data_IF_377218366726
#
_entry.id   IF_377218366726
#
_cell.length_a   1.000
_cell.length_b   1.000
_cell.length_c   1.000
_cell.angle_alpha   90.00
_cell.angle_beta   90.00
_cell.angle_gamma   90.00
#
_symmetry.space_group_name_H-M   'P 1'
#
loop_
_entity.id
_entity.type
_entity.pdbx_description
1 polymer ?
#
# COMPACT_ATOMS: atom_id res chain seq x y z
N UNK A 1 -8.58 4.23 2.57
CA UNK A 1 -8.15 3.68 3.29
C UNK A 1 -8.18 2.31 3.54
N UNK A 2 -7.19 0.77 4.00
CA UNK A 2 -7.48 -0.09 4.03
C UNK A 2 -8.20 -0.92 4.93
N UNK A 3 -9.03 -1.83 4.65
CA UNK A 3 -10.23 -2.08 5.56
C UNK A 3 -9.21 -3.22 6.61
N UNK A 4 -9.83 -3.31 7.80
CA UNK A 4 -8.78 -4.35 8.40
C UNK A 4 -10.41 -4.34 9.96
N UNK A 5 -10.77 -5.63 10.11
CA UNK A 5 -11.07 -5.96 11.36
C UNK A 5 -10.90 -4.75 12.96
N UNK A 6 -9.86 -4.54 13.16
CA UNK A 6 -9.29 -3.46 14.41
C UNK A 6 -10.05 -2.39 13.54
N UNK A 7 -10.31 -1.78 12.37
CA UNK A 7 -10.51 -0.38 12.27
C UNK A 7 -11.85 -0.19 12.17
N UNK A 8 -12.55 -1.56 11.66
CA UNK A 8 -13.82 -1.63 11.68
C UNK A 8 -14.63 -1.37 13.01
N UNK A 9 -14.00 -1.71 14.04
CA UNK A 9 -14.27 -1.25 15.52
C UNK A 9 -14.48 0.36 16.17
N UNK A 10 -13.89 1.22 15.56
CA UNK A 10 -14.12 2.79 15.44
C UNK A 10 -14.37 3.45 14.00
N UNK A 11 -14.13 2.86 12.86
CA UNK A 11 -14.42 3.14 11.48
C UNK A 11 -15.90 2.29 10.76
N UNK A 12 -16.65 3.31 9.95
CA UNK A 12 -17.37 2.54 9.39
C UNK A 12 -16.85 2.97 7.89
N UNK A 13 -16.82 2.07 6.99
CA UNK A 13 -15.91 1.72 5.72
C UNK A 13 -17.18 2.01 4.71
N UNK A 14 -16.86 2.88 3.54
CA UNK A 14 -17.80 2.70 2.51
C UNK A 14 -17.81 1.11 2.09
N UNK A 15 -18.26 1.00 0.67
CA UNK A 15 -17.72 -0.15 -0.27
C UNK A 15 -16.56 0.57 -0.91
N UNK A 16 -15.39 -0.53 -1.59
CA UNK A 16 -14.30 -0.10 -1.99
C UNK A 16 -14.46 0.53 -3.26
N UNK A 17 -13.21 1.62 -2.98
CA UNK A 17 -13.00 2.14 -4.68
C UNK A 17 -12.02 1.96 -5.24
N UNK A 18 -11.07 1.19 -4.75
CA UNK A 18 -10.05 0.58 -5.53
C UNK A 18 -9.57 -0.59 -4.65
N UNK A 19 -8.66 -1.75 -5.20
CA UNK A 19 -7.67 -2.70 -4.34
C UNK A 19 -6.46 -2.14 -4.57
N UNK A 20 -5.36 -2.69 -3.44
CA UNK A 20 -4.18 -2.28 -3.59
C UNK A 20 -3.62 -3.49 -3.01
N UNK A 21 -2.73 -4.06 -4.87
CA UNK A 21 -1.42 -4.99 -4.11
C UNK A 21 -0.11 -4.48 -3.61
N UNK A 22 -0.11 -5.03 -2.21
CA UNK A 22 1.56 -4.35 -1.91
C UNK A 22 2.45 -5.62 -2.37
N UNK A 23 3.65 -4.43 -2.47
CA UNK A 23 4.76 -5.67 -2.96
C UNK A 23 5.91 -4.81 -2.22
N UNK A 24 7.11 -4.86 -2.64
CA UNK A 24 8.55 -4.70 -1.90
C UNK A 24 9.39 -3.87 -3.06
N UNK A 25 10.07 -2.73 -2.85
CA UNK A 25 11.09 -2.10 -2.88
C UNK A 25 12.13 -2.01 -2.45
N UNK A 26 13.20 -2.52 -3.18
CA UNK A 26 15.03 -2.77 -2.93
C UNK A 26 15.49 -1.10 -3.13
N UNK A 27 17.00 -0.74 -2.68
CA UNK A 27 17.94 0.06 -3.23
C UNK A 27 18.05 -0.69 -5.08
N UNK A 28 18.45 0.46 -5.48
CA UNK A 28 18.84 0.08 -7.32
C UNK A 28 19.75 -1.07 -7.03
N UNK A 29 20.75 -0.86 -6.11
CA UNK A 29 21.95 -1.83 -6.21
C UNK A 29 22.15 -3.13 -5.32
N UNK A 30 20.28 -2.96 -4.86
CA UNK A 30 20.45 -4.50 -3.79
C UNK A 30 20.44 -5.62 -4.88
N UNK A 31 20.89 -7.10 -4.58
CA UNK A 31 20.64 -8.04 -5.35
C UNK A 31 19.69 -9.02 -4.40
N UNK A 32 18.88 -8.62 -3.66
CA UNK A 32 17.64 -9.22 -2.91
C UNK A 32 16.36 -9.56 -4.25
N UNK A 33 16.20 -10.80 -4.45
CA UNK A 33 15.30 -11.20 -5.21
C UNK A 33 14.29 -12.09 -5.02
N UNK A 34 14.04 -12.51 -3.72
CA UNK A 34 13.07 -13.12 -2.70
C UNK A 34 12.77 -12.65 -1.42
N UNK A 35 11.44 -12.90 -0.67
CA UNK A 35 11.77 -12.87 0.70
C UNK A 35 12.59 -13.13 1.84
N UNK A 36 13.49 -14.20 1.29
CA UNK A 36 14.31 -15.03 2.17
C UNK A 36 15.49 -14.29 2.46
N UNK A 37 15.95 -13.59 0.92
CA UNK A 37 16.85 -12.71 0.75
C UNK A 37 17.20 -11.65 2.30
N UNK A 38 15.56 -10.92 2.87
CA UNK A 38 15.45 -9.82 3.43
C UNK A 38 15.41 -9.82 5.24
N UNK A 39 15.97 -11.68 5.23
CA UNK A 39 16.34 -11.84 6.42
C UNK A 39 17.28 -10.99 7.43
N UNK A 40 17.10 -10.65 8.84
CA UNK A 40 17.89 -9.40 9.19
C UNK A 40 18.06 -8.49 8.81
N UNK A 41 17.28 -7.73 7.99
CA UNK A 41 17.60 -6.78 7.04
C UNK A 41 16.61 -5.67 7.50
N UNK A 42 16.91 -4.37 7.28
CA UNK A 42 15.93 -3.00 7.51
C UNK A 42 15.04 -2.90 6.98
N UNK A 43 13.94 -3.07 7.63
CA UNK A 43 11.85 -2.56 6.28
C UNK A 43 12.11 -1.28 6.80
N UNK A 44 11.88 0.17 5.76
CA UNK A 44 11.09 1.33 5.94
C UNK A 44 9.60 1.05 5.69
N UNK A 45 8.80 1.79 6.26
CA UNK A 45 7.52 1.56 6.05
C UNK A 45 6.82 2.95 6.81
N UNK A 46 5.71 3.54 6.07
CA UNK A 46 4.83 4.26 6.86
C UNK A 46 4.68 3.90 8.34
N UNK A 47 4.06 4.65 9.17
CA UNK A 47 3.29 4.08 10.48
C UNK A 47 2.31 4.02 10.73
N UNK A 48 1.82 3.22 11.67
CA UNK A 48 0.25 2.43 11.55
C UNK A 48 -0.19 2.21 9.94
N UNK A 49 0.96 2.04 8.95
CA UNK A 49 0.07 0.94 7.74
C UNK A 49 -0.06 -0.33 8.41
N UNK A 50 -0.63 -1.02 7.26
CA UNK A 50 -0.69 -2.57 7.28
C UNK A 50 0.35 -3.11 6.90
N UNK A 51 0.95 -2.45 6.31
CA UNK A 51 2.63 -3.03 6.24
C UNK A 51 3.65 -2.90 7.04
N UNK A 52 3.64 -2.10 8.25
CA UNK A 52 3.87 -2.24 9.37
C UNK A 52 3.18 -3.74 10.27
N UNK A 53 2.12 -3.47 10.34
CA UNK A 53 1.46 -4.67 10.88
C UNK A 53 1.59 -6.09 10.39
N UNK A 54 2.01 -5.99 8.80
CA UNK A 54 2.52 -7.41 8.00
C UNK A 54 4.05 -7.50 8.81
N UNK A 55 4.83 -6.87 8.73
CA UNK A 55 6.07 -7.09 9.60
C UNK A 55 6.06 -7.47 10.68
N UNK A 56 5.35 -7.32 11.99
CA UNK A 56 4.55 -7.75 12.75
C UNK A 56 3.78 -9.27 13.33
N UNK A 57 3.54 -9.29 12.14
CA UNK A 57 3.27 -10.94 11.77
C UNK A 57 1.79 -10.75 12.16
N UNK A 58 0.85 -9.66 12.19
CA UNK A 58 -0.18 -9.36 12.54
C UNK A 58 -1.45 -10.00 12.10
N UNK A 59 -1.12 -9.94 10.78
CA UNK A 59 -2.31 -9.89 9.84
C UNK A 59 -2.66 -11.44 9.51
N UNK A 60 -1.93 -12.55 10.58
CA UNK A 60 -2.30 -13.63 9.93
C UNK A 60 -3.77 -14.37 10.56
N UNK A 61 -4.88 -13.58 10.87
CA UNK A 61 -5.99 -13.93 11.73
C UNK A 61 -6.70 -12.35 10.75
N UNK A 62 -6.11 -12.05 10.18
CA UNK A 62 -7.33 -11.05 9.79
C UNK A 62 -8.15 -11.76 8.42
N UNK A 63 -9.16 -11.59 8.25
CA UNK A 63 -10.33 -11.55 7.17
C UNK A 63 -10.60 -10.58 6.30
N UNK A 64 -10.77 -9.66 6.30
CA UNK A 64 -10.69 -7.88 5.54
C UNK A 64 -9.63 -7.71 4.63
N UNK A 65 -8.10 -8.34 4.86
CA UNK A 65 -7.22 -8.12 3.98
C UNK A 65 -6.69 -10.00 3.63
N UNK A 66 -6.88 -9.25 2.40
CA UNK A 66 -5.95 -11.21 1.68
C UNK A 66 -4.71 -11.24 1.74
N UNK A 67 -4.01 -11.61 2.53
CA UNK A 67 -2.71 -12.38 2.65
C UNK A 67 -2.56 -13.48 2.11
N UNK A 68 -1.76 -12.71 0.59
CA UNK A 68 -1.02 -13.40 -0.43
C UNK A 68 0.50 -14.18 0.09
N UNK A 69 1.15 -13.50 0.46
CA UNK A 69 2.33 -14.05 1.34
C UNK A 69 2.49 -13.92 3.14
N UNK A 70 2.37 -14.50 3.91
CA UNK A 70 2.45 -14.76 5.64
C UNK A 70 4.14 -13.91 5.51
N UNK A 71 3.59 -13.17 6.46
CA UNK A 71 5.13 -12.90 7.00
C UNK A 71 5.93 -14.09 8.11
N UNK A 72 7.02 -14.28 7.04
CA UNK A 72 7.92 -15.50 7.26
C UNK A 72 9.63 -14.59 7.54
N UNK A 73 9.89 -13.12 7.52
CA UNK A 73 10.47 -12.89 7.69
C UNK A 73 11.71 -12.88 8.81
N UNK A 74 12.64 -13.07 9.59
CA UNK A 74 13.49 -13.15 10.61
C UNK A 74 14.41 -11.93 10.48
N UNK A 75 14.55 -11.76 12.34
CA UNK A 75 15.23 -10.42 12.34
C UNK A 75 15.68 -9.44 11.54
N UNK A 76 14.10 -9.02 11.22
CA UNK A 76 13.79 -7.58 10.59
C UNK A 76 13.83 -6.75 11.31
N UNK A 77 14.60 -5.54 11.35
CA UNK A 77 14.37 -4.22 11.85
C UNK A 77 12.97 -3.42 11.61
N UNK A 78 12.29 -2.65 11.88
CA UNK A 78 11.40 -1.76 11.39
C UNK A 78 11.65 -0.43 11.33
N UNK A 79 12.07 0.05 10.33
CA UNK A 79 11.93 1.56 10.47
C UNK A 79 10.43 2.30 10.06
N UNK A 80 10.29 3.06 10.91
CA UNK A 80 9.05 3.96 10.52
C UNK A 80 9.11 5.24 10.50
N UNK A 81 8.47 5.86 9.23
CA UNK A 81 8.71 7.38 8.65
C UNK A 81 6.85 7.62 8.74
N UNK A 82 6.73 9.22 9.25
CA UNK A 82 5.58 9.85 9.03
C UNK A 82 4.41 9.61 8.07
N UNK A 83 5.10 9.31 7.16
CA UNK A 83 4.45 9.16 5.44
C UNK A 83 5.72 8.09 4.42
N UNK A 84 4.99 7.45 3.84
CA UNK A 84 5.40 6.34 3.08
C UNK A 84 6.63 7.14 2.08
N UNK A 85 6.19 7.80 1.62
CA UNK A 85 7.20 9.30 0.80
C UNK A 85 8.66 9.77 2.05
N UNK A 86 8.67 9.73 2.93
CA UNK A 86 9.74 10.02 3.51
C UNK A 86 11.06 8.65 3.92
N UNK A 87 9.89 7.57 3.74
CA UNK A 87 11.21 6.29 3.03
C UNK A 87 12.01 7.15 2.02
N UNK A 88 11.44 7.08 0.80
CA UNK A 88 11.90 6.93 -0.08
C UNK A 88 13.41 8.78 -0.23
N UNK A 89 12.21 9.49 0.11
CA UNK A 89 12.83 11.26 0.67
C UNK A 89 14.11 10.67 1.18
N UNK A 90 14.33 10.10 2.36
CA UNK A 90 15.22 9.61 3.09
C UNK A 90 16.20 8.84 3.10
N UNK A 91 16.58 8.34 1.27
CA UNK A 91 17.09 7.26 1.02
C UNK A 91 17.76 8.18 -0.43
N UNK A 92 17.28 9.16 -0.63
CA UNK A 92 17.62 10.29 -1.17
C UNK A 92 18.66 10.61 -0.34
N UNK A 93 18.32 11.65 0.86
CA UNK A 93 19.23 11.85 1.41
C UNK A 93 20.24 11.27 1.80
N UNK A 94 20.82 10.65 1.75
CA UNK A 94 21.45 9.76 2.17
C UNK A 94 21.80 8.76 3.39
N UNK A 95 20.44 8.55 3.80
CA UNK A 95 19.71 7.58 5.37
C UNK A 95 19.61 6.25 4.45
N UNK A 96 19.78 5.23 4.99
CA UNK A 96 19.70 4.23 4.39
C UNK A 96 18.57 2.67 5.42
N UNK A 97 17.83 2.42 4.07
CA UNK A 97 17.11 0.98 4.87
C UNK A 97 17.22 0.29 3.45
N UNK A 98 16.93 -1.45 3.93
CA UNK A 98 17.11 -2.31 3.00
C UNK A 98 16.43 -2.70 1.83
N UNK A 99 14.90 -2.65 2.37
CA UNK A 99 13.74 -2.94 1.52
C UNK A 99 12.14 -1.45 1.93
N UNK A 100 11.52 -1.23 1.39
CA UNK A 100 10.30 -0.81 1.46
C UNK A 100 8.69 -1.34 1.34
N UNK A 101 8.04 -1.40 1.75
CA UNK A 101 6.94 -1.95 1.27
C UNK A 101 5.75 -1.11 1.24
N UNK A 102 5.11 -1.17 -0.13
CA UNK A 102 3.96 -0.03 -0.61
C UNK A 102 3.22 -1.09 -1.81
N UNK A 103 1.95 -0.60 -1.95
CA UNK A 103 1.59 -0.60 -3.30
C UNK A 103 2.55 -0.68 -4.63
N UNK A 104 2.04 -1.67 -5.03
CA UNK A 104 2.52 -1.78 -6.66
C UNK A 104 2.42 -0.38 -7.25
N UNK A 105 1.48 -0.32 -7.46
CA UNK A 105 1.32 1.95 -8.25
C UNK A 105 2.19 2.87 -7.33
N UNK A 106 2.07 2.99 -6.26
CA UNK A 106 2.90 3.36 -5.67
C UNK A 106 4.14 3.54 -6.18
N UNK A 107 4.51 2.47 -6.19
CA UNK A 107 6.23 1.91 -5.96
C UNK A 107 6.73 2.46 -7.50
N UNK A 108 5.62 1.79 -8.50
CA UNK A 108 5.87 2.15 -9.29
C UNK A 108 5.89 4.24 -10.07
N UNK A 109 4.89 4.50 -9.64
CA UNK A 109 4.89 6.14 -9.30
C UNK A 109 5.82 6.78 -8.88
N UNK A 110 6.53 6.41 -7.37
CA UNK A 110 8.22 6.33 -7.17
C UNK A 110 9.52 6.28 -8.13
N UNK A 111 9.17 4.90 -8.46
CA UNK A 111 10.28 4.77 -9.84
C UNK A 111 9.84 5.94 -10.62
N UNK A 112 9.03 6.07 -11.27
CA UNK A 112 8.84 6.89 -12.52
C UNK A 112 9.52 8.42 -12.17
N UNK A 113 8.92 8.76 -11.36
CA UNK A 113 9.15 10.40 -10.81
C UNK A 113 10.60 10.10 -10.52
N UNK A 114 11.40 9.26 -9.44
CA UNK A 114 12.71 9.33 -9.76
C UNK A 114 13.74 9.04 -10.62
N UNK A 115 13.31 8.42 -11.86
CA UNK A 115 13.61 8.05 -13.39
C UNK A 115 13.53 9.36 -14.10
N UNK A 116 12.66 10.15 -13.99
CA UNK A 116 12.32 11.38 -14.95
C UNK A 116 13.55 12.87 -13.41
N UNK A 117 13.72 12.24 -12.26
CA UNK A 117 14.72 13.17 -11.76
C UNK A 117 15.92 13.08 -11.93
N UNK A 118 16.28 11.68 -11.92
CA UNK A 118 17.83 11.34 -12.23
C UNK A 118 18.55 11.92 -14.11
N UNK A 119 19.75 11.89 -13.48
CA UNK A 119 20.73 12.57 -14.82
C UNK A 119 20.65 11.35 -15.67
N UNK A 120 20.96 10.01 -15.26
CA UNK A 120 20.87 9.02 -15.84
C UNK A 120 19.67 8.52 -16.09
N UNK A 121 18.92 9.05 -15.84
CA UNK A 121 16.91 8.29 -15.94
C UNK A 121 16.92 6.87 -15.32
N UNK A 122 17.68 6.99 -13.82
CA UNK A 122 17.99 5.54 -13.48
C UNK A 122 17.36 6.00 -11.78
N UNK A 123 16.21 5.15 -11.45
CA UNK A 123 15.74 5.29 -10.27
C UNK A 123 16.63 5.10 -8.88
N UNK A 124 17.02 5.68 -8.32
CA UNK A 124 17.12 4.63 -6.39
C UNK A 124 16.52 3.51 -6.12
N UNK A 125 15.39 3.07 -6.82
CA UNK A 125 15.00 2.19 -6.01
C UNK A 125 14.54 1.41 -7.22
N UNK A 126 14.10 0.07 -7.06
CA UNK A 126 13.62 -1.02 -7.75
C UNK A 126 12.50 -1.68 -7.29
N UNK A 127 11.60 -2.35 -7.95
CA UNK A 127 10.75 -3.57 -7.24
C UNK A 127 11.76 -5.33 -7.23
N UNK A 128 11.90 -5.67 -6.15
CA UNK A 128 12.38 -6.93 -5.92
C UNK A 128 12.02 -7.66 -6.68
N UNK A 129 10.69 -7.85 -6.48
CA UNK A 129 10.42 -9.19 -7.16
C UNK A 129 9.12 -9.39 -7.96
N UNK A 130 8.60 -8.36 -9.34
CA UNK A 130 7.70 -8.18 -10.18
C UNK A 130 6.39 -9.03 -9.70
N UNK A 131 6.63 -10.35 -9.75
CA UNK A 131 5.58 -11.50 -9.35
C UNK A 131 5.15 -11.18 -8.03
N UNK A 132 5.82 -10.61 -7.09
CA UNK A 132 5.40 -10.62 -5.75
C UNK A 132 3.94 -9.40 -5.11
N UNK A 133 3.43 -10.36 -4.53
CA UNK A 133 1.84 -9.57 -3.85
C UNK A 133 1.89 -10.43 -2.33
N UNK A 134 2.32 -9.13 -1.91
CA UNK A 134 2.00 -9.82 -0.42
C UNK A 134 0.88 -9.62 0.22
N UNK A 135 -0.11 -8.54 -0.20
CA UNK A 135 -1.38 -8.54 0.76
C UNK A 135 -2.15 -7.75 -0.54
N UNK A 136 -3.72 -8.11 -0.38
CA UNK A 136 -4.46 -7.42 -1.62
C UNK A 136 -5.74 -6.74 -0.49
N UNK A 137 -5.96 -5.61 -0.78
CA UNK A 137 -6.19 -4.31 0.48
C UNK A 137 -7.62 -4.18 -0.25
N UNK A 138 -8.56 -4.11 0.09
CA UNK A 138 -9.97 -3.20 -0.22
C UNK A 138 -9.91 -1.80 0.59
N UNK A 139 -9.55 -1.32 -0.44
CA UNK A 139 -9.55 0.95 0.41
C UNK A 139 -10.94 1.24 -0.36
N UNK A 140 -10.87 1.67 0.93
CA UNK A 140 -12.43 2.62 1.68
C UNK A 140 -12.22 3.84 1.60
N UNK A 141 -13.54 4.48 1.80
CA UNK A 141 -13.21 6.36 2.39
C UNK A 141 -13.81 5.76 3.86
N UNK A 142 -13.09 6.52 4.69
CA UNK A 142 -13.28 5.56 6.24
C UNK A 142 -13.99 6.96 7.04
N UNK A 143 -15.22 6.62 7.85
CA UNK A 143 -16.00 7.37 8.22
C UNK A 143 -15.70 7.42 10.22
N UNK A 144 -15.76 8.02 10.50
CA UNK A 144 -15.82 7.94 12.11
C UNK A 144 -16.94 7.04 12.56
N UNK A 145 -16.79 6.58 13.41
CA UNK A 145 -18.07 5.65 13.88
C UNK A 145 -18.98 6.03 15.02
N UNK A 146 -19.84 6.20 15.32
CA UNK A 146 -20.70 6.52 16.13
C UNK A 146 -20.22 7.75 17.31
N UNK A 147 -19.41 9.23 16.55
CA UNK A 147 -19.33 10.23 16.67
C UNK A 147 -20.96 11.32 16.28
N UNK A 148 -21.08 11.75 17.01
CA UNK A 148 -21.92 12.86 17.09
C UNK A 148 -22.65 13.59 15.67
N UNK A 149 -21.51 13.28 14.89
CA UNK A 149 -21.53 13.90 13.38
C UNK A 149 -21.87 12.52 12.86
N UNK A 150 -21.88 11.12 12.83
CA UNK A 150 -21.67 10.33 11.99
C UNK A 150 -23.25 10.49 10.79
N UNK A 151 -23.33 10.44 10.26
CA UNK A 151 -24.57 10.28 9.50
C UNK A 151 -24.38 9.40 8.73
N UNK A 152 -25.87 8.36 8.84
CA UNK A 152 -25.44 7.30 7.99
C UNK A 152 -26.25 7.42 6.48
N UNK A 153 -26.91 8.68 6.26
CA UNK A 153 -27.10 9.02 5.13
C UNK A 153 -26.35 9.36 4.29
N UNK A 154 -25.25 10.37 4.68
CA UNK A 154 -24.18 10.39 4.23
C UNK A 154 -23.03 9.11 3.63
N UNK A 155 -22.90 8.21 3.97
CA UNK A 155 -22.16 6.86 4.23
C UNK A 155 -23.33 6.24 3.14
N UNK A 156 -24.15 6.18 3.14
CA UNK A 156 -25.55 5.85 1.88
C UNK A 156 -25.30 6.29 0.73
N UNK A 157 -25.14 7.27 0.52
CA UNK A 157 -24.77 8.49 -0.39
C UNK A 157 -23.89 8.14 -1.16
N UNK A 158 -22.50 8.25 -0.08
CA UNK A 158 -20.97 7.82 -0.82
C UNK A 158 -21.39 6.06 -1.27
N UNK A 159 -21.64 5.38 -0.56
CA UNK A 159 -21.60 4.12 -1.45
C UNK A 159 -22.34 3.86 -2.54
N UNK A 160 -23.85 4.84 -2.78
CA UNK A 160 -24.52 4.60 -3.95
C UNK A 160 -23.43 5.45 -5.24
N UNK A 161 -22.82 6.88 -4.69
CA UNK A 161 -22.03 7.49 -5.59
C UNK A 161 -20.19 6.55 -6.16
N UNK A 162 -19.77 5.43 -5.49
CA UNK A 162 -19.08 4.29 -5.67
C UNK A 162 -19.54 3.59 -6.37
N UNK A 163 -20.51 2.92 -6.02
CA UNK A 163 -21.67 2.09 -6.76
C UNK A 163 -21.79 2.23 -8.35
N UNK A 164 -21.98 3.62 -8.57
CA UNK A 164 -22.84 4.38 -9.98
C UNK A 164 -21.25 4.74 -10.68
N UNK A 165 -20.18 5.15 -10.08
CA UNK A 165 -18.79 5.07 -10.20
C UNK A 165 -18.19 3.59 -11.01
N UNK A 166 -18.37 2.61 -10.49
CA UNK A 166 -17.89 1.54 -10.93
C UNK A 166 -18.78 1.12 -12.12
N UNK A 167 -20.37 0.96 -11.76
CA UNK A 167 -20.92 0.50 -13.19
C UNK A 167 -21.02 1.13 -13.94
N UNK A 168 -20.86 2.58 -13.81
CA UNK A 168 -20.42 3.41 -15.40
C UNK A 168 -19.30 3.12 -15.86
N UNK A 169 -18.11 2.97 -15.13
CA UNK A 169 -16.63 2.50 -15.74
C UNK A 169 -16.37 4.03 -15.46
N UNK A 170 -16.67 5.03 -14.45
CA UNK A 170 -15.93 6.35 -14.12
C UNK A 170 -14.73 6.17 -13.21
N UNK A 171 -14.78 5.26 -12.69
CA UNK A 171 -13.51 4.79 -11.90
C UNK A 171 -12.94 4.09 -12.44
N UNK A 172 -12.61 3.01 -13.27
CA UNK A 172 -12.04 2.40 -14.25
C UNK A 172 -11.02 3.83 -14.94
N UNK A 173 -11.61 4.28 -15.82
CA UNK A 173 -11.39 5.40 -16.35
C UNK A 173 -10.63 6.66 -15.88
N UNK A 174 -10.64 7.10 -14.24
CA UNK A 174 -10.18 7.49 -13.35
C UNK A 174 -8.79 6.77 -13.55
N UNK A 175 -8.93 5.63 -12.98
CA UNK A 175 -7.75 4.66 -12.16
C UNK A 175 -6.75 4.82 -13.72
N UNK A 176 -7.17 4.41 -15.09
CA UNK A 176 -6.44 4.20 -16.03
C UNK A 176 -5.84 5.37 -16.99
N UNK A 177 -6.31 6.61 -16.48
CA UNK A 177 -6.34 7.55 -16.90
C UNK A 177 -4.62 8.30 -15.70
N UNK A 178 -4.76 8.11 -14.35
CA UNK A 178 -3.67 8.78 -13.53
C UNK A 178 -2.80 7.68 -13.28
N UNK A 179 -3.09 6.52 -13.74
CA UNK A 179 -2.27 5.11 -13.06
C UNK A 179 -1.88 4.13 -14.37
N UNK A 180 -2.43 4.25 -15.82
CA UNK A 180 -2.00 3.41 -16.59
C UNK A 180 -2.82 1.87 -16.42
N UNK A 181 -3.47 1.76 -14.96
CA UNK A 181 -4.35 0.47 -15.12
C UNK A 181 -5.11 1.04 -14.02
N UNK A 182 -5.93 -0.37 -14.71
CA UNK A 182 -7.12 -0.18 -13.63
C UNK A 182 -7.15 -1.26 -12.20
N UNK A 183 -7.24 -0.26 -10.95
CA UNK A 183 -7.60 -0.73 -10.06
C UNK A 183 -8.33 -0.69 -9.22
N UNK A 184 -9.65 -0.26 -10.00
CA UNK A 184 -10.65 -0.19 -9.59
C UNK A 184 -11.79 -1.82 -9.16
N UNK A 185 -11.09 -2.50 -9.96
CA UNK A 185 -11.80 -3.70 -10.10
C UNK A 185 -10.74 -5.01 -9.51
N UNK A 186 -11.56 -6.09 -8.45
CA UNK A 186 -11.33 -7.11 -7.53
C UNK A 186 -10.05 -7.29 -8.66
N UNK A 187 -8.62 -8.06 -8.13
CA UNK A 187 -7.98 -8.74 -8.66
C UNK A 187 -7.90 -9.99 -9.14
#
# INVERSE_FOLDING_TARGET
MAQTEARTKVIDFSEPYYYAQATIAVPQDSTAMSLADLNGLTACVGSSTIYEKWLAGELAAETLVTVNEPMMLTGVTVQTEDTDNLCIEGLMAGRTWDFFIQSKDFIANSIATLEADAEDGVAAIKVMDPALVLTTEKISVAFDKGSEGADPALLAEINRIIALGHSSGALSALSEGYLGVDVTVAP
#
